data_IF_265854042864
#
_entry.id   IF_265854042864
#
_cell.length_a   1.000
_cell.length_b   1.000
_cell.length_c   1.000
_cell.angle_alpha   90.00
_cell.angle_beta   90.00
_cell.angle_gamma   90.00
#
_symmetry.space_group_name_H-M   'P 1'
#
loop_
_entity.id
_entity.type
_entity.pdbx_description
1 polymer ?
#
# COMPACT_ATOMS: atom_id res chain seq x y z
N UNK A 1 35.69 4.01 -36.19
CA UNK A 1 34.86 2.89 -35.05
C UNK A 1 34.66 3.21 -33.70
N UNK A 2 35.99 4.67 -33.26
CA UNK A 2 35.41 4.77 -31.93
C UNK A 2 34.70 6.11 -31.32
N UNK A 3 34.46 6.74 -32.25
CA UNK A 3 33.55 7.59 -32.17
C UNK A 3 31.67 7.18 -31.91
N UNK A 4 31.45 5.62 -32.82
CA UNK A 4 30.45 5.00 -32.31
C UNK A 4 30.39 4.31 -30.85
N UNK A 5 31.31 4.30 -30.37
CA UNK A 5 31.56 3.79 -28.76
C UNK A 5 31.10 4.63 -27.91
N UNK A 6 31.70 5.82 -28.00
CA UNK A 6 31.38 6.85 -26.73
C UNK A 6 29.59 7.29 -26.92
N UNK A 7 28.95 7.35 -28.01
CA UNK A 7 27.00 7.27 -27.78
C UNK A 7 26.83 6.22 -27.37
N UNK A 8 27.19 4.95 -27.60
CA UNK A 8 26.19 3.90 -26.43
C UNK A 8 26.86 4.07 -24.74
N UNK A 9 27.78 4.23 -24.56
CA UNK A 9 28.12 4.78 -22.94
C UNK A 9 27.73 5.77 -22.26
N UNK A 10 26.87 6.76 -23.26
CA UNK A 10 26.28 8.15 -23.17
C UNK A 10 25.22 7.54 -22.85
N UNK A 11 23.87 6.78 -23.29
CA UNK A 11 23.29 6.47 -23.80
C UNK A 11 22.99 5.62 -22.37
N UNK A 12 23.79 4.63 -22.10
CA UNK A 12 23.13 3.52 -20.96
C UNK A 12 23.20 4.42 -19.89
N UNK A 13 23.96 5.31 -19.88
CA UNK A 13 24.29 6.28 -18.54
C UNK A 13 22.85 7.32 -18.32
N UNK A 14 22.11 7.50 -19.30
CA UNK A 14 21.15 8.18 -19.13
C UNK A 14 20.02 7.40 -18.67
N UNK A 15 20.13 6.14 -19.11
CA UNK A 15 18.80 4.87 -18.45
C UNK A 15 19.18 4.51 -17.37
N UNK A 16 19.88 4.60 -16.71
CA UNK A 16 20.44 4.14 -15.60
C UNK A 16 19.89 5.08 -14.60
N UNK A 17 20.37 6.49 -14.99
CA UNK A 17 19.49 7.98 -14.10
C UNK A 17 18.13 8.11 -13.99
N UNK A 18 17.71 7.54 -14.87
CA UNK A 18 16.19 8.11 -15.24
C UNK A 18 15.49 6.58 -14.16
N UNK A 19 15.75 5.42 -14.29
CA UNK A 19 14.77 4.09 -13.37
C UNK A 19 14.80 4.77 -12.54
N UNK A 20 15.23 4.63 -11.35
CA UNK A 20 14.68 5.31 -10.05
C UNK A 20 13.34 5.57 -9.91
N UNK A 21 12.84 6.58 -11.06
CA UNK A 21 11.28 7.43 -10.90
C UNK A 21 10.57 6.39 -11.31
N UNK A 22 10.40 5.03 -11.64
CA UNK A 22 9.50 4.41 -12.05
C UNK A 22 9.08 3.91 -10.67
N UNK A 23 8.80 4.18 -9.46
CA UNK A 23 8.68 3.33 -8.16
C UNK A 23 6.67 3.71 -8.55
N UNK A 24 7.10 2.53 -9.68
CA UNK A 24 4.59 2.45 -9.30
C UNK A 24 4.39 2.12 -7.77
N UNK A 25 3.61 3.12 -7.16
CA UNK A 25 2.92 3.28 -6.18
C UNK A 25 1.49 2.38 -7.02
N UNK A 26 1.57 0.86 -6.58
CA UNK A 26 0.34 0.61 -6.88
C UNK A 26 -0.70 1.39 -6.13
N UNK A 27 -1.86 2.21 -6.99
CA UNK A 27 -2.76 3.06 -6.13
C UNK A 27 -3.88 1.94 -5.49
N UNK A 28 -4.33 2.43 -4.42
CA UNK A 28 -5.07 1.06 -3.31
C UNK A 28 -6.53 1.04 -4.73
N UNK A 29 -6.14 -0.65 -4.83
CA UNK A 29 -7.66 -1.20 -5.25
C UNK A 29 -9.14 -0.21 -4.84
N UNK A 30 -8.59 -0.38 -3.25
CA UNK A 30 -10.12 0.45 -2.37
C UNK A 30 -10.05 1.60 -1.89
N UNK A 31 -10.78 2.39 -1.85
CA UNK A 31 -10.87 3.93 -1.88
C UNK A 31 -10.07 3.61 -0.23
N UNK A 32 -9.15 4.95 -0.03
CA UNK A 32 -8.75 5.29 0.78
C UNK A 32 -9.36 5.69 1.85
N UNK A 33 -9.18 6.06 2.93
CA UNK A 33 -9.68 6.67 4.06
C UNK A 33 -8.92 7.97 4.92
N UNK A 34 -8.97 8.80 5.07
CA UNK A 34 -8.23 9.84 5.97
C UNK A 34 -8.48 10.45 7.16
N UNK A 35 -7.33 10.43 7.94
CA UNK A 35 -8.14 10.32 9.46
C UNK A 35 -7.25 11.21 10.22
N UNK A 36 -7.85 12.36 10.76
CA UNK A 36 -7.02 13.32 11.92
C UNK A 36 -7.00 12.43 13.47
N UNK A 37 -5.68 12.69 13.88
CA UNK A 37 -5.70 12.64 15.00
C UNK A 37 -4.47 12.14 16.03
N UNK A 38 -4.63 11.68 17.17
CA UNK A 38 -3.34 11.19 17.42
C UNK A 38 -3.50 9.92 18.12
N UNK A 39 -2.71 9.61 19.24
CA UNK A 39 -2.42 7.93 19.93
C UNK A 39 -2.72 6.92 19.40
N UNK A 40 -3.89 5.93 19.40
CA UNK A 40 -3.87 4.98 18.70
C UNK A 40 -4.91 4.64 17.72
N UNK A 41 -4.10 4.46 15.99
CA UNK A 41 -4.79 3.91 15.28
C UNK A 41 -5.29 2.46 15.33
N UNK A 42 -7.03 2.71 15.42
CA UNK A 42 -7.38 1.27 15.11
C UNK A 42 -7.99 1.17 13.75
N UNK A 43 -7.65 0.07 12.93
CA UNK A 43 -7.56 -0.03 11.49
C UNK A 43 -8.61 -1.71 11.52
N UNK A 44 -9.88 -1.43 10.73
CA UNK A 44 -10.45 -2.46 10.56
C UNK A 44 -10.72 -3.11 9.13
N UNK A 45 -10.28 -4.27 8.77
CA UNK A 45 -11.16 -4.51 7.73
C UNK A 45 -11.62 -5.91 7.47
N UNK A 46 -12.32 -6.26 6.47
CA UNK A 46 -13.62 -7.52 6.31
C UNK A 46 -13.05 -7.97 5.05
N UNK A 47 -12.53 -8.81 4.66
CA UNK A 47 -12.17 -9.31 3.37
C UNK A 47 -12.54 -10.78 3.35
N UNK A 48 -13.24 -11.15 2.01
CA UNK A 48 -13.62 -12.12 1.57
C UNK A 48 -13.12 -12.72 0.11
N UNK A 49 -13.24 -13.70 0.33
CA UNK A 49 -12.49 -14.54 -0.87
C UNK A 49 -13.80 -14.56 -2.70
N UNK A 50 -13.47 -14.05 -3.12
CA UNK A 50 -14.41 -13.99 -4.19
C UNK A 50 -15.07 -15.09 -4.79
N UNK A 51 -13.57 -16.25 -4.96
CA UNK A 51 -14.28 -16.99 -5.99
C UNK A 51 -13.27 -18.50 -5.05
N UNK A 52 -13.47 -19.40 -4.96
CA UNK A 52 -13.69 -20.41 -4.05
C UNK A 52 -12.79 -21.43 -4.97
N UNK A 53 -13.64 -21.32 -5.88
CA UNK A 53 -13.15 -22.41 -7.02
C UNK A 53 -11.41 -22.07 -7.60
N UNK A 54 -10.89 -21.52 -7.48
CA UNK A 54 -9.42 -21.28 -7.54
C UNK A 54 -8.26 -21.90 -6.40
N UNK A 55 -8.52 -22.04 -5.46
CA UNK A 55 -7.99 -22.62 -4.20
C UNK A 55 -6.79 -21.57 -3.93
N UNK A 56 -7.35 -20.30 -3.88
CA UNK A 56 -6.44 -19.01 -4.16
C UNK A 56 -6.86 -18.28 -2.48
N UNK A 57 -6.17 -18.74 -1.33
CA UNK A 57 -6.67 -17.99 -0.35
C UNK A 57 -6.82 -16.33 -0.37
N UNK A 58 -7.88 -15.58 -0.01
CA UNK A 58 -7.64 -13.62 -0.13
C UNK A 58 -7.03 -13.20 0.49
N UNK A 59 -6.63 -12.15 0.25
CA UNK A 59 -5.57 -11.61 0.86
C UNK A 59 -5.47 -10.40 0.28
N UNK A 60 -5.11 -8.93 1.49
CA UNK A 60 -4.66 -7.61 1.30
C UNK A 60 -3.60 -7.29 2.22
N UNK A 61 -3.77 -6.48 1.81
CA UNK A 61 -2.31 -5.27 2.81
C UNK A 61 -2.93 -3.94 3.22
N UNK A 62 -2.59 -3.85 3.78
CA UNK A 62 -2.95 -2.19 5.16
C UNK A 62 -1.97 -1.75 4.75
N UNK A 63 -1.60 -0.36 4.30
CA UNK A 63 -0.85 0.99 4.99
C UNK A 63 -1.50 1.99 5.66
N UNK A 64 -0.37 2.78 6.50
CA UNK A 64 -0.98 4.23 6.63
C UNK A 64 0.25 4.83 5.98
N UNK A 65 -0.33 6.16 5.86
CA UNK A 65 0.61 7.22 6.08
C UNK A 65 0.61 8.41 6.53
N UNK A 66 1.60 9.34 6.83
CA UNK A 66 1.35 10.44 7.90
C UNK A 66 1.07 11.43 6.39
N UNK A 67 0.71 12.98 7.24
CA UNK A 67 0.58 14.14 6.02
C UNK A 67 1.64 14.39 5.24
N UNK A 68 2.65 13.92 5.84
CA UNK A 68 4.16 13.94 4.64
C UNK A 68 4.45 13.49 3.32
N UNK A 69 3.23 12.04 3.70
CA UNK A 69 3.57 10.80 2.71
C UNK A 69 4.06 9.69 3.56
N UNK A 70 4.58 9.99 4.44
CA UNK A 70 5.42 8.58 4.98
C UNK A 70 4.61 7.47 5.35
N UNK A 71 5.29 6.41 5.18
CA UNK A 71 4.92 5.28 5.94
C UNK A 71 4.97 5.25 7.62
N UNK A 72 3.88 4.94 8.33
CA UNK A 72 3.99 4.93 9.62
C UNK A 72 3.87 3.18 9.67
N UNK A 73 2.74 2.46 8.70
CA UNK A 73 2.48 1.18 9.20
C UNK A 73 2.06 0.60 8.11
N UNK A 74 2.83 -0.70 7.95
CA UNK A 74 1.97 -1.15 6.81
C UNK A 74 2.05 -3.14 7.36
N UNK A 75 1.20 -3.28 6.69
CA UNK A 75 0.32 -5.53 7.23
C UNK A 75 -0.50 -5.80 6.34
N UNK A 76 0.04 -7.11 6.16
CA UNK A 76 -0.44 -8.35 4.96
C UNK A 76 -0.84 -9.13 6.24
N UNK A 77 -2.51 -9.29 5.11
CA UNK A 77 -3.42 -10.57 5.50
C UNK A 77 -3.82 -11.28 5.24
N UNK A 78 -3.99 -12.58 5.06
CA UNK A 78 -4.25 -13.42 4.10
C UNK A 78 -5.51 -14.61 4.98
N UNK A 79 -6.34 -15.63 4.67
CA UNK A 79 -7.35 -15.79 4.80
C UNK A 79 -8.35 -15.17 4.99
N UNK A 80 -10.27 -15.56 4.41
CA UNK A 80 -10.98 -14.89 4.99
C UNK A 80 -11.58 -14.10 6.23
N UNK A 81 -11.83 -13.20 6.02
CA UNK A 81 -12.65 -12.90 7.36
C UNK A 81 -12.20 -11.12 7.85
N UNK A 82 -12.34 -11.10 8.96
CA UNK A 82 -11.94 -9.80 10.12
C UNK A 82 -10.55 -9.79 10.38
N UNK A 83 -9.80 -8.78 9.92
CA UNK A 83 -8.49 -8.33 10.67
C UNK A 83 -8.31 -6.86 11.16
N UNK A 84 -7.73 -6.89 12.63
CA UNK A 84 -7.63 -6.01 13.08
C UNK A 84 -6.11 -5.18 13.10
N UNK A 85 -5.60 -4.09 12.87
CA UNK A 85 -4.50 -3.41 12.99
C UNK A 85 -4.40 -2.15 13.74
N UNK A 86 -3.70 -2.03 14.57
CA UNK A 86 -3.26 -1.06 15.85
C UNK A 86 -2.37 -0.53 15.22
N UNK A 87 -2.33 1.18 15.27
CA UNK A 87 -0.68 1.66 15.16
C UNK A 87 -0.50 2.72 16.19
N UNK A 88 0.57 2.30 17.14
CA UNK A 88 0.69 2.91 18.41
C UNK A 88 1.29 4.25 18.26
N UNK A 89 1.11 5.12 19.59
CA UNK A 89 1.81 6.12 19.64
C UNK A 89 1.90 7.18 18.59
N UNK A 90 1.38 7.25 17.53
CA UNK A 90 0.87 8.37 16.46
C UNK A 90 0.99 9.60 16.95
N UNK A 91 1.57 10.60 16.83
CA UNK A 91 1.63 12.21 16.95
C UNK A 91 0.28 12.59 16.39
N UNK A 92 -0.11 14.19 16.66
CA UNK A 92 -1.21 14.50 15.93
C UNK A 92 -1.07 15.02 14.82
N UNK A 93 -1.69 13.99 13.66
CA UNK A 93 -1.05 14.35 12.18
C UNK A 93 -2.83 13.82 11.45
N UNK A 94 -2.87 14.13 10.32
CA UNK A 94 -3.60 13.51 9.05
C UNK A 94 -2.92 12.01 8.43
N UNK A 95 -3.64 11.33 8.40
CA UNK A 95 -3.34 10.11 7.78
C UNK A 95 -3.92 9.77 6.93
N UNK A 96 -3.36 9.00 5.77
CA UNK A 96 -3.73 8.11 5.10
C UNK A 96 -3.73 7.26 4.69
N UNK A 97 -5.19 6.00 5.04
CA UNK A 97 -4.96 4.80 5.74
C UNK A 97 -5.50 4.39 4.03
N UNK A 98 -4.71 2.93 3.61
CA UNK A 98 -5.13 2.08 2.32
C UNK A 98 -5.27 0.88 2.70
N UNK A 99 -6.12 0.08 1.55
CA UNK A 99 -6.64 -1.00 1.86
C UNK A 99 -5.74 -1.45 0.31
N UNK A 100 -5.04 -2.64 0.09
CA UNK A 100 -4.60 -3.05 -1.10
C UNK A 100 -4.98 -4.92 -1.08
N UNK A 101 -6.48 -5.28 -1.28
CA UNK A 101 -7.10 -6.41 -1.90
C UNK A 101 -6.16 -6.68 -3.15
N UNK A 102 -6.01 -7.93 -3.01
CA UNK A 102 -5.82 -9.23 -4.62
C UNK A 102 -6.77 -8.98 -5.23
N UNK A 103 -6.89 -9.35 -6.99
CA UNK A 103 -7.45 -9.39 -7.74
C UNK A 103 -9.12 -10.97 -7.21
N UNK A 104 -8.59 -11.26 -6.08
CA UNK A 104 -9.39 -12.63 -5.42
C UNK A 104 -10.21 -11.92 -4.93
N UNK A 105 -10.01 -10.44 -3.99
CA UNK A 105 -10.28 -10.44 -2.91
C UNK A 105 -11.57 -9.44 -3.00
N UNK A 106 -12.56 -9.38 -2.15
CA UNK A 106 -13.62 -8.46 -2.21
C UNK A 106 -13.19 -7.86 -0.43
N UNK A 107 -13.90 -6.24 -0.37
CA UNK A 107 -13.43 -5.64 1.21
C UNK A 107 -15.00 -5.56 0.88
N UNK A 108 -15.39 -5.98 2.22
CA UNK A 108 -16.49 -5.72 2.66
C UNK A 108 -16.90 -4.81 3.75
N UNK A 109 -15.98 -4.43 5.03
CA UNK A 109 -16.05 -3.57 5.14
C UNK A 109 -14.53 -2.49 5.54
N UNK A 110 -14.78 -1.66 5.94
CA UNK A 110 -12.85 -0.65 6.08
C UNK A 110 -13.17 0.08 6.91
N UNK A 111 -13.24 0.22 8.25
CA UNK A 111 -13.38 1.43 9.28
C UNK A 111 -11.94 1.49 9.71
N UNK A 112 -11.99 2.49 10.27
CA UNK A 112 -10.51 3.82 10.94
C UNK A 112 -11.26 4.42 12.00
N UNK A 113 -10.33 4.36 13.20
CA UNK A 113 -10.97 5.02 14.50
C UNK A 113 -9.50 5.46 15.25
N UNK A 114 -9.18 6.66 15.71
CA UNK A 114 -8.37 7.23 17.12
C UNK A 114 -9.14 6.30 18.11
N UNK A 115 -8.25 5.45 19.62
CA UNK A 115 -8.68 5.71 20.97
C UNK A 115 -8.28 5.73 21.43
#
# INVERSE_FOLDING_TARGET
>A
MRRKMISVMLISCVLFAVLPFMSASAAPNYPAKTITGQGTLKVVVEGEGGRPEHGVSPYWSVSVTNSSGQPVFAQSYGGPGTSYSYVYNLPYDTYTVGVYPSIWTGISAFLVSFQ
#
